data_IF_270900828443
#
_entry.id   IF_270900828443
#
_cell.length_a   1.000
_cell.length_b   1.000
_cell.length_c   1.000
_cell.angle_alpha   90.00
_cell.angle_beta   90.00
_cell.angle_gamma   90.00
#
_symmetry.space_group_name_H-M   'P 1'
#
loop_
_entity.id
_entity.type
_entity.pdbx_description
1 polymer ?
#
# COMPACT_ATOMS: atom_id res chain seq x y z
N UNK A 1 25.27 -10.37 -5.67
CA UNK A 1 25.45 -9.14 -5.91
C UNK A 1 24.17 -8.75 -6.17
N UNK A 2 23.67 -9.79 -7.73
CA UNK A 2 22.31 -8.99 -7.79
C UNK A 2 20.91 -9.18 -6.77
N UNK A 3 21.11 -9.75 -5.89
CA UNK A 3 19.97 -9.89 -5.13
C UNK A 3 19.55 -9.13 -3.92
N UNK A 4 21.11 -8.62 -3.16
CA UNK A 4 21.24 -7.12 -2.65
C UNK A 4 20.57 -5.87 -3.09
N UNK A 5 20.54 -6.16 -4.56
CA UNK A 5 20.05 -4.74 -5.10
C UNK A 5 18.18 -4.92 -4.70
N UNK A 6 17.65 -5.67 -5.20
CA UNK A 6 16.59 -6.16 -5.33
C UNK A 6 15.46 -6.06 -4.14
N UNK A 7 16.36 -6.15 -3.13
CA UNK A 7 16.07 -6.60 -1.47
C UNK A 7 15.89 -4.80 -1.16
N UNK A 8 16.98 -4.16 -1.53
CA UNK A 8 16.87 -2.84 -0.78
C UNK A 8 16.10 -1.96 -1.31
N UNK A 9 15.14 -2.29 -2.65
CA UNK A 9 13.99 -1.17 -3.03
C UNK A 9 12.88 -2.24 -2.94
N UNK A 10 12.71 -3.01 -2.35
CA UNK A 10 11.51 -4.05 -2.17
C UNK A 10 10.61 -3.77 -0.77
N UNK A 11 11.52 -4.02 -0.03
CA UNK A 11 11.67 -3.94 1.55
C UNK A 11 11.90 -2.30 2.01
N UNK A 12 11.80 -1.05 1.79
CA UNK A 12 11.92 0.06 2.43
C UNK A 12 10.62 0.24 3.49
N UNK A 13 9.50 -0.43 2.99
CA UNK A 13 8.10 -0.23 4.18
C UNK A 13 8.27 -1.16 5.44
N UNK A 14 9.31 -2.08 5.19
CA UNK A 14 9.69 -2.81 6.28
C UNK A 14 10.36 -2.18 7.66
N UNK A 15 9.93 -2.89 9.07
CA UNK A 15 10.67 -2.17 10.32
C UNK A 15 12.16 -3.07 10.26
N UNK A 16 13.15 -2.64 10.59
CA UNK A 16 14.59 -3.33 11.12
C UNK A 16 14.21 -4.95 11.35
N UNK A 17 13.52 -4.67 12.43
CA UNK A 17 13.26 -6.15 12.81
C UNK A 17 12.55 -6.97 11.62
N UNK A 18 11.78 -6.71 11.08
CA UNK A 18 11.16 -7.43 9.90
C UNK A 18 12.34 -7.95 8.92
N UNK A 19 13.39 -6.76 8.33
CA UNK A 19 14.23 -7.28 7.26
C UNK A 19 15.76 -8.13 8.04
N UNK A 20 15.41 -7.88 9.31
CA UNK A 20 16.44 -9.01 10.17
C UNK A 20 16.10 -10.46 10.15
N UNK A 21 14.78 -10.69 9.98
CA UNK A 21 14.25 -11.99 10.25
C UNK A 21 14.10 -12.23 8.75
N UNK A 22 13.67 -11.54 7.78
CA UNK A 22 14.00 -11.78 6.33
C UNK A 22 15.30 -12.55 5.90
N UNK A 23 16.26 -11.41 6.55
CA UNK A 23 17.84 -12.07 6.32
C UNK A 23 18.48 -13.26 6.98
N UNK A 24 17.98 -13.45 7.95
CA UNK A 24 17.86 -14.71 9.16
C UNK A 24 17.10 -15.97 8.56
N UNK A 25 16.28 -15.97 7.68
CA UNK A 25 15.48 -16.70 6.84
C UNK A 25 16.59 -17.29 5.73
N UNK A 26 16.82 -16.11 5.13
CA UNK A 26 17.44 -16.43 3.84
C UNK A 26 19.22 -17.04 4.26
N UNK A 27 19.75 -16.19 4.95
CA UNK A 27 20.92 -17.34 5.91
C UNK A 27 20.68 -18.64 5.96
N UNK A 28 19.78 -19.65 6.19
CA UNK A 28 19.67 -20.66 6.44
C UNK A 28 20.05 -21.85 4.96
N UNK A 29 19.53 -20.45 3.63
CA UNK A 29 20.23 -21.44 2.70
C UNK A 29 21.12 -20.77 2.26
N UNK A 30 22.13 -20.28 2.73
CA UNK A 30 23.76 -20.27 2.58
C UNK A 30 24.46 -21.92 2.43
N UNK A 31 24.66 -22.48 3.19
CA UNK A 31 25.07 -24.12 3.40
C UNK A 31 24.34 -25.06 2.59
N UNK A 32 25.30 -26.01 2.91
CA UNK A 32 24.64 -27.20 2.21
C UNK A 32 22.91 -27.81 2.46
N UNK A 33 22.80 -27.56 1.34
CA UNK A 33 21.27 -27.80 1.15
C UNK A 33 20.56 -29.09 0.89
N UNK A 34 19.53 -29.33 2.28
CA UNK A 34 18.82 -30.66 1.82
C UNK A 34 17.85 -30.40 0.32
N UNK A 35 17.58 -31.83 0.27
CA UNK A 35 16.75 -31.70 -1.57
C UNK A 35 15.45 -30.85 -1.39
N UNK A 36 14.74 -31.17 0.09
CA UNK A 36 13.74 -30.65 0.48
C UNK A 36 13.65 -28.62 -0.17
N UNK A 37 15.48 -28.21 0.39
CA UNK A 37 15.58 -26.58 0.67
C UNK A 37 15.79 -26.08 -1.30
N UNK A 38 16.81 -27.49 -2.37
CA UNK A 38 16.69 -27.03 -3.08
C UNK A 38 15.39 -26.83 -4.02
N UNK A 39 14.68 -28.21 -3.63
CA UNK A 39 13.29 -27.80 -4.55
C UNK A 39 12.24 -26.44 -4.24
N UNK A 40 12.39 -25.92 -2.95
CA UNK A 40 11.99 -24.72 -2.61
C UNK A 40 12.64 -23.45 -2.97
N UNK A 41 13.59 -23.89 -3.09
CA UNK A 41 14.96 -22.24 -4.19
C UNK A 41 14.56 -22.34 -5.54
N UNK A 42 14.30 -23.65 -6.09
CA UNK A 42 13.75 -23.73 -7.51
C UNK A 42 12.52 -22.86 -7.50
N UNK A 43 10.95 -23.29 -7.01
CA UNK A 43 10.17 -23.04 -6.86
C UNK A 43 9.89 -21.57 -6.89
N UNK A 44 10.96 -20.92 -5.82
CA UNK A 44 11.18 -19.69 -5.41
C UNK A 44 11.24 -18.84 -7.08
N UNK A 45 12.46 -19.44 -7.16
CA UNK A 45 13.19 -18.41 -8.92
C UNK A 45 12.37 -18.64 -9.79
N UNK A 46 10.79 -19.67 -10.06
CA UNK A 46 10.05 -19.65 -10.82
C UNK A 46 8.98 -18.66 -10.65
N UNK A 47 8.02 -18.11 -9.46
CA UNK A 47 7.61 -18.11 -8.92
C UNK A 47 6.98 -16.09 -9.68
N UNK A 48 7.98 -15.43 -9.90
CA UNK A 48 8.35 -14.19 -10.47
C UNK A 48 7.68 -14.07 -11.62
N UNK A 49 7.91 -15.31 -12.65
CA UNK A 49 7.63 -16.06 -14.15
C UNK A 49 6.24 -16.28 -14.16
N UNK A 50 5.26 -17.40 -13.33
CA UNK A 50 4.38 -17.39 -12.86
C UNK A 50 3.35 -16.11 -12.51
N UNK A 51 3.52 -15.67 -11.77
CA UNK A 51 2.93 -14.38 -11.69
C UNK A 51 2.41 -13.60 -12.79
N UNK A 52 4.47 -13.10 -13.15
CA UNK A 52 3.57 -12.17 -14.58
C UNK A 52 3.13 -12.78 -15.90
N UNK A 53 2.94 -14.12 -16.21
CA UNK A 53 2.21 -14.69 -16.84
C UNK A 53 1.09 -14.77 -16.08
N UNK A 54 0.54 -15.29 -14.94
CA UNK A 54 -0.66 -15.18 -14.42
C UNK A 54 -1.28 -13.50 -14.77
N UNK A 55 -0.69 -12.74 -14.29
CA UNK A 55 -1.40 -11.34 -14.49
C UNK A 55 -1.50 -10.96 -16.00
N UNK A 56 -0.45 -11.67 -17.02
CA UNK A 56 -1.01 -10.95 -18.27
C UNK A 56 -2.02 -11.72 -18.67
N UNK A 57 -2.25 -13.01 -18.58
CA UNK A 57 -3.68 -13.80 -18.77
C UNK A 57 -4.75 -12.90 -18.52
N UNK A 58 -4.34 -12.24 -17.10
CA UNK A 58 -5.40 -11.79 -17.09
C UNK A 58 -6.02 -10.11 -16.92
N UNK A 59 -4.78 -9.53 -17.70
CA UNK A 59 -5.26 -8.34 -18.30
C UNK A 59 -5.22 -8.58 -19.81
N UNK A 60 -5.37 -9.83 -20.42
CA UNK A 60 -5.44 -10.04 -21.92
C UNK A 60 -7.34 -10.17 -21.74
N UNK A 61 -7.73 -10.87 -20.89
CA UNK A 61 -8.73 -11.52 -20.69
C UNK A 61 -9.64 -10.15 -20.24
N UNK A 62 -9.29 -9.05 -19.80
CA UNK A 62 -10.04 -7.85 -18.99
C UNK A 62 -10.24 -8.05 -17.99
N UNK A 63 -10.23 -9.04 -16.78
CA UNK A 63 -10.35 -9.75 -15.86
C UNK A 63 -9.29 -9.19 -14.61
N UNK A 64 -9.28 -9.01 -13.51
CA UNK A 64 -8.53 -8.54 -12.30
C UNK A 64 -8.79 -9.16 -11.04
N UNK A 65 -7.87 -9.39 -10.32
CA UNK A 65 -8.17 -9.33 -8.90
C UNK A 65 -8.45 -8.14 -7.98
N UNK A 66 -8.76 -7.54 -6.94
CA UNK A 66 -8.53 -5.87 -6.82
C UNK A 66 -7.29 -5.62 -6.47
N UNK A 67 -6.66 -5.89 -6.31
CA UNK A 67 -4.73 -5.56 -6.02
C UNK A 67 -4.21 -4.81 -7.40
N UNK A 68 -4.53 -6.29 -8.30
CA UNK A 68 -4.29 -5.86 -9.65
C UNK A 68 -4.87 -4.60 -10.61
N UNK A 69 -6.47 -5.06 -10.09
CA UNK A 69 -6.78 -3.29 -10.70
C UNK A 69 -6.41 -2.57 -10.44
N UNK A 70 -6.06 -1.84 -9.07
CA UNK A 70 -5.41 -0.85 -7.79
C UNK A 70 -4.44 -0.63 -9.06
N UNK A 71 -3.45 -1.77 -9.03
CA UNK A 71 -1.84 -1.27 -10.01
C UNK A 71 -2.30 -1.17 -10.85
N UNK A 72 -2.86 -1.06 -12.10
CA UNK A 72 -3.28 -0.98 -13.51
C UNK A 72 -3.92 0.40 -13.48
N UNK A 73 -4.86 0.66 -12.51
CA UNK A 73 -5.47 2.12 -12.26
C UNK A 73 -4.00 2.74 -11.88
N UNK A 74 -3.11 2.77 -10.79
CA UNK A 74 -2.56 3.90 -10.62
C UNK A 74 -1.55 3.94 -11.79
N UNK A 75 -1.19 3.18 -12.53
CA UNK A 75 0.31 3.00 -13.82
C UNK A 75 -0.75 3.57 -14.45
N UNK A 76 -1.70 4.02 -14.63
CA UNK A 76 -2.63 4.54 -16.21
C UNK A 76 -3.40 5.89 -15.49
N UNK A 77 -2.91 6.59 -14.44
CA UNK A 77 -3.38 7.55 -13.87
C UNK A 77 -2.87 8.64 -14.46
N UNK A 78 -3.85 9.51 -15.27
CA UNK A 78 -3.15 10.75 -15.88
C UNK A 78 -4.50 11.44 -15.97
N UNK A 79 -4.25 13.04 -16.07
CA UNK A 79 -5.32 14.27 -15.90
C UNK A 79 -6.26 13.91 -16.94
N UNK A 80 -6.35 13.81 -18.31
CA UNK A 80 -6.79 13.20 -19.29
C UNK A 80 -8.52 12.52 -18.46
N UNK A 81 -8.49 11.44 -17.25
CA UNK A 81 -9.18 11.07 -16.94
C UNK A 81 -10.01 11.77 -15.49
N UNK A 82 -9.79 12.76 -15.44
CA UNK A 82 -10.11 13.76 -14.52
C UNK A 82 -10.92 15.34 -15.54
N UNK A 83 -10.66 15.22 -16.61
CA UNK A 83 -10.94 16.59 -17.20
C UNK A 83 -12.51 17.12 -16.97
N UNK A 84 -13.68 16.01 -16.91
CA UNK A 84 -15.12 16.05 -16.41
C UNK A 84 -15.29 16.89 -15.42
N UNK A 85 -14.32 16.84 -14.31
CA UNK A 85 -14.40 16.99 -12.85
C UNK A 85 -13.69 18.16 -12.46
N UNK A 86 -14.11 18.95 -11.70
CA UNK A 86 -13.54 20.65 -11.04
C UNK A 86 -13.07 20.42 -9.47
N UNK A 87 -13.52 19.37 -9.61
CA UNK A 87 -13.06 18.67 -8.13
C UNK A 87 -13.53 17.78 -7.65
N UNK A 88 -12.85 17.08 -6.62
CA UNK A 88 -13.23 15.58 -5.82
C UNK A 88 -13.44 16.17 -4.45
N UNK A 89 -14.20 15.13 -3.86
CA UNK A 89 -14.74 15.14 -2.26
C UNK A 89 -14.86 13.75 -1.68
N UNK A 90 -13.31 13.32 -1.44
CA UNK A 90 -13.64 11.80 -0.73
C UNK A 90 -13.93 11.08 0.71
N UNK A 91 -14.91 10.69 1.09
CA UNK A 91 -15.73 11.09 2.12
C UNK A 91 -15.85 9.26 3.02
N UNK A 92 -15.58 9.09 4.14
CA UNK A 92 -15.53 8.02 5.04
C UNK A 92 -14.77 6.37 4.92
N UNK A 93 -13.80 7.16 4.62
CA UNK A 93 -12.49 6.28 4.58
C UNK A 93 -11.88 6.05 6.07
N UNK A 94 -11.43 4.67 6.24
CA UNK A 94 -10.65 4.67 7.35
C UNK A 94 -9.07 3.84 7.52
N UNK A 95 -9.45 2.63 6.86
CA UNK A 95 -8.25 1.96 6.53
C UNK A 95 -8.09 2.37 5.19
N UNK A 96 -6.59 2.22 4.63
CA UNK A 96 -6.38 2.66 3.64
C UNK A 96 -5.45 1.57 3.30
N UNK A 97 -5.91 0.65 2.05
CA UNK A 97 -4.59 0.00 1.41
C UNK A 97 -3.46 0.47 0.56
N UNK A 98 -2.21 0.49 0.59
CA UNK A 98 -1.31 1.16 -0.27
C UNK A 98 -1.21 1.87 -1.45
N UNK A 99 -2.07 0.86 -2.02
CA UNK A 99 -2.46 1.37 -3.30
C UNK A 99 -3.08 2.57 -3.37
N UNK A 100 -4.33 2.55 -2.67
CA UNK A 100 -5.14 3.61 -2.55
C UNK A 100 -4.28 4.93 -1.87
N UNK A 101 -3.80 4.45 -0.71
CA UNK A 101 -2.94 5.56 -0.34
C UNK A 101 -2.32 6.45 -1.65
N UNK A 102 -1.38 6.06 -2.46
CA UNK A 102 -0.77 6.19 -3.80
C UNK A 102 -2.06 6.82 -5.12
N UNK A 103 -2.98 6.33 -4.66
CA UNK A 103 -4.24 6.95 -5.39
C UNK A 103 -4.58 8.01 -5.37
N UNK A 104 -4.86 8.04 -4.12
CA UNK A 104 -5.28 9.74 -3.06
C UNK A 104 -4.45 10.68 -3.24
N UNK A 105 -3.18 10.44 -3.22
CA UNK A 105 -1.85 11.29 -3.15
C UNK A 105 -2.06 11.84 -4.72
N UNK A 106 -1.82 11.28 -5.48
CA UNK A 106 -2.10 11.68 -6.93
C UNK A 106 -2.90 12.35 -6.98
N UNK A 107 -4.39 12.03 -7.12
CA UNK A 107 -5.55 12.72 -7.20
C UNK A 107 -4.98 14.40 -6.49
N UNK A 108 -4.80 14.30 -5.16
CA UNK A 108 -4.61 15.45 -4.43
C UNK A 108 -3.85 16.65 -4.97
N UNK A 109 -2.59 16.33 -5.63
CA UNK A 109 -1.49 16.43 -6.63
C UNK A 109 -2.27 16.77 -7.70
N UNK A 110 -3.40 16.76 -8.40
CA UNK A 110 -3.77 17.01 -9.62
C UNK A 110 -4.94 17.82 -9.46
N UNK A 111 -5.76 17.36 -8.55
CA UNK A 111 -7.22 17.86 -8.96
C UNK A 111 -7.13 18.53 -7.57
N UNK A 112 -8.02 19.56 -7.59
CA UNK A 112 -8.72 20.54 -6.40
C UNK A 112 -9.18 19.01 -5.64
N UNK A 113 -8.60 18.02 -4.17
CA UNK A 113 -9.80 17.13 -3.56
C UNK A 113 -9.77 17.61 -1.92
N UNK A 114 -11.04 17.03 -1.94
CA UNK A 114 -11.44 17.46 -0.22
C UNK A 114 -11.43 16.44 0.58
N UNK A 115 -10.83 15.74 1.56
CA UNK A 115 -10.61 14.46 2.12
C UNK A 115 -11.99 14.61 3.32
N UNK A 116 -12.62 13.99 3.64
CA UNK A 116 -13.38 14.06 4.85
C UNK A 116 -13.99 12.50 5.67
N UNK A 117 -13.10 12.44 6.79
CA UNK A 117 -12.81 11.93 7.58
C UNK A 117 -14.14 11.49 9.20
N UNK A 118 -14.19 10.33 9.07
CA UNK A 118 -15.37 10.50 10.36
C UNK A 118 -14.23 10.28 11.72
N UNK A 119 -14.61 11.33 12.40
CA UNK A 119 -13.54 11.39 13.71
C UNK A 119 -14.11 11.93 14.76
N UNK A 120 -13.83 11.62 15.82
CA UNK A 120 -14.48 11.48 16.87
C UNK A 120 -12.87 11.83 17.90
N UNK A 121 -13.10 12.59 19.28
CA UNK A 121 -12.44 13.19 20.01
C UNK A 121 -12.27 12.11 20.57
N UNK A 122 -12.82 10.79 21.08
CA UNK A 122 -12.54 10.00 21.94
C UNK A 122 -11.56 8.73 21.40
N UNK A 123 -11.36 8.63 20.21
CA UNK A 123 -10.61 7.56 20.09
C UNK A 123 -9.32 8.48 18.65
N UNK A 124 -9.54 9.63 18.50
CA UNK A 124 -8.86 10.44 17.73
C UNK A 124 -7.60 11.08 18.99
N UNK A 125 -7.77 11.56 20.17
CA UNK A 125 -7.20 12.07 21.00
C UNK A 125 -6.62 10.70 21.89
N UNK A 126 -7.15 9.72 22.27
CA UNK A 126 -6.56 8.70 23.17
C UNK A 126 -5.81 7.29 22.18
N UNK A 127 -4.50 7.60 21.99
CA UNK A 127 -3.97 6.55 21.36
C UNK A 127 -3.50 5.25 21.58
N UNK A 128 -4.33 4.48 22.53
CA UNK A 128 -5.16 3.51 22.90
C UNK A 128 -6.10 2.60 21.94
N UNK A 129 -6.65 3.58 21.80
CA UNK A 129 -8.31 3.45 20.96
C UNK A 129 -7.67 2.76 19.55
N UNK A 130 -7.89 1.97 19.56
CA UNK A 130 -7.84 0.66 17.98
C UNK A 130 -8.31 2.01 16.75
N UNK A 131 -9.65 1.92 17.01
CA UNK A 131 -10.66 2.64 16.34
C UNK A 131 -9.87 3.45 15.73
N UNK A 132 -9.15 4.71 16.48
CA UNK A 132 -8.37 5.60 15.48
C UNK A 132 -6.80 5.84 15.34
N UNK A 133 -6.73 4.29 15.01
CA UNK A 133 -5.23 4.04 14.88
C UNK A 133 -4.75 4.47 13.61
N UNK A 134 -5.86 3.94 12.40
CA UNK A 134 -5.50 4.69 10.92
C UNK A 134 -5.69 6.26 10.61
N UNK A 135 -6.65 6.57 11.15
CA UNK A 135 -7.20 7.83 11.19
C UNK A 135 -5.72 8.95 11.68
N UNK A 136 -5.14 8.52 12.83
CA UNK A 136 -4.17 9.06 13.17
C UNK A 136 -3.06 9.12 12.25
N UNK A 137 -2.36 7.88 12.04
CA UNK A 137 -1.52 7.50 10.87
C UNK A 137 -1.66 8.66 9.75
N UNK A 138 -3.02 8.41 9.44
CA UNK A 138 -3.33 9.56 8.16
C UNK A 138 -3.41 10.93 8.31
N UNK A 139 -3.77 11.25 9.66
CA UNK A 139 -3.06 12.55 10.27
C UNK A 139 -2.00 13.39 10.12
N UNK A 140 -1.02 12.51 9.92
CA UNK A 140 0.50 13.07 9.87
C UNK A 140 0.98 12.78 8.48
N UNK A 141 0.12 12.20 7.63
CA UNK A 141 0.29 12.70 6.00
C UNK A 141 0.38 13.89 5.34
N UNK A 142 1.36 15.02 4.67
CA UNK A 142 1.22 15.79 4.20
C UNK A 142 0.00 16.15 3.02
N UNK A 143 -0.51 15.08 2.07
CA UNK A 143 -1.29 15.93 1.58
C UNK A 143 -2.88 15.05 2.57
N UNK A 144 -2.55 14.74 3.36
CA UNK A 144 -4.13 14.27 4.62
C UNK A 144 -4.16 15.62 5.54
N UNK A 145 -3.32 15.92 5.89
CA UNK A 145 -3.06 16.80 7.18
C UNK A 145 -4.17 17.96 7.56
N UNK A 146 -4.42 18.31 6.22
CA UNK A 146 -4.75 20.16 6.16
C UNK A 146 -6.70 19.57 6.32
N UNK A 147 -6.97 17.94 5.77
CA UNK A 147 -8.51 17.79 6.09
C UNK A 147 -8.90 17.19 7.74
N UNK A 148 -7.74 16.73 8.30
CA UNK A 148 -8.08 16.75 9.97
C UNK A 148 -7.98 18.10 10.36
N UNK A 149 -9.52 18.68 10.82
CA UNK A 149 -9.65 19.84 11.61
C UNK A 149 -9.89 19.67 12.99
N UNK A 150 -9.05 20.28 13.94
CA UNK A 150 -8.80 20.33 15.49
C UNK A 150 -10.24 21.62 15.74
N UNK A 151 -10.79 21.36 17.27
CA UNK A 151 -11.06 20.36 17.59
C UNK A 151 -11.96 19.13 17.12
N UNK A 152 -11.71 18.07 17.25
CA UNK A 152 -12.68 16.87 17.23
C UNK A 152 -13.81 16.66 17.42
N UNK A 153 -14.75 16.84 16.86
CA UNK A 153 -16.10 16.45 17.68
C UNK A 153 -16.31 15.55 18.36
N UNK A 154 -17.38 15.53 19.56
CA UNK A 154 -17.67 14.80 20.57
C UNK A 154 -19.02 13.87 20.09
N UNK A 155 -19.10 12.98 19.61
CA UNK A 155 -20.02 12.10 19.49
C UNK A 155 -20.73 11.81 21.25
N UNK A 156 -21.52 12.07 21.77
CA UNK A 156 -22.04 11.57 22.95
C UNK A 156 -23.24 10.64 22.89
#
# INVERSE_FOLDING_TARGET
LYEQKALTLTYEHLSEVQKEAIRSFWKTFEHRLSTQQQDFLQLWKILPQIYKNFTSQLLEKGIGYAGLCYRQLYNNLSKRLLTNYKQLAIVGFNALHPAEEKIFAWLYSNIPTQFYWDTDAYYMDDKNQEAGYYLRSHQAKPYFQASFKKPFPTRI
#
